data_IF_711284079097
#
_entry.id   IF_711284079097
#
_cell.length_a   1.000
_cell.length_b   1.000
_cell.length_c   1.000
_cell.angle_alpha   90.00
_cell.angle_beta   90.00
_cell.angle_gamma   90.00
#
_symmetry.space_group_name_H-M   'P 1'
#
loop_
_entity.id
_entity.type
_entity.pdbx_description
1 polymer ?
#
# COMPACT_ATOMS: atom_id res chain seq x y z
N UNK A 1 31.48 37.92 31.41
CA UNK A 1 31.48 36.63 31.38
C UNK A 1 30.46 36.22 30.26
N UNK A 2 31.40 36.19 28.89
CA UNK A 2 30.06 35.69 27.70
C UNK A 2 29.90 34.19 28.19
N UNK A 3 28.44 33.43 28.55
CA UNK A 3 28.20 32.31 28.95
C UNK A 3 27.92 31.94 27.35
N UNK A 4 28.84 31.21 26.59
CA UNK A 4 28.49 30.42 25.59
C UNK A 4 27.71 29.52 25.34
N UNK A 5 26.52 29.58 25.13
CA UNK A 5 25.68 28.23 25.23
C UNK A 5 26.03 27.65 23.80
N UNK A 6 27.04 26.44 23.94
CA UNK A 6 26.73 25.33 23.30
C UNK A 6 25.84 24.38 22.96
N UNK A 7 24.52 24.68 22.00
CA UNK A 7 23.83 24.01 21.18
C UNK A 7 24.24 22.52 20.94
N UNK A 8 24.13 22.02 21.74
CA UNK A 8 24.32 20.69 21.35
C UNK A 8 23.26 20.24 20.10
N UNK A 9 23.67 19.90 18.95
CA UNK A 9 22.81 19.33 18.16
C UNK A 9 22.43 17.71 18.38
N UNK A 10 21.84 17.54 18.64
CA UNK A 10 21.51 15.95 18.69
C UNK A 10 20.52 16.20 17.47
N UNK A 11 21.86 15.03 16.56
CA UNK A 11 21.25 14.21 15.58
C UNK A 11 20.40 13.15 15.88
N UNK A 12 18.49 13.80 15.42
CA UNK A 12 17.92 12.49 15.05
C UNK A 12 18.08 11.55 14.37
N UNK A 13 18.47 10.26 15.30
CA UNK A 13 19.28 9.33 14.34
C UNK A 13 17.40 8.87 14.24
N UNK A 14 17.05 8.14 13.14
CA UNK A 14 15.53 7.12 13.27
C UNK A 14 16.04 5.78 14.72
N UNK A 15 15.00 6.09 15.43
CA UNK A 15 14.85 5.11 16.04
C UNK A 15 14.18 3.87 15.55
N UNK A 16 14.61 2.43 14.90
CA UNK A 16 14.12 1.51 14.98
C UNK A 16 14.04 0.57 15.86
N UNK A 17 13.73 -0.87 16.12
CA UNK A 17 13.86 -1.64 16.55
C UNK A 17 14.39 -2.78 15.58
N UNK A 18 14.99 -3.90 15.89
CA UNK A 18 15.14 -4.99 15.18
C UNK A 18 14.33 -6.54 15.87
N UNK A 19 13.71 -6.43 13.86
CA UNK A 19 12.88 -7.57 13.91
C UNK A 19 14.07 -8.73 12.86
N UNK A 20 13.24 -10.13 13.13
CA UNK A 20 13.49 -11.42 12.39
C UNK A 20 12.18 -11.78 11.41
N UNK A 21 12.35 -11.75 10.13
CA UNK A 21 11.56 -11.84 9.83
C UNK A 21 11.47 -13.53 8.35
N UNK A 22 10.92 -14.57 9.21
CA UNK A 22 10.98 -16.04 8.53
C UNK A 22 9.60 -16.41 7.88
N UNK A 23 10.28 -17.19 7.24
CA UNK A 23 9.07 -18.23 6.29
C UNK A 23 10.00 -19.27 5.99
N UNK A 24 9.25 -20.63 6.29
CA UNK A 24 10.23 -21.74 6.36
C UNK A 24 9.80 -22.40 5.02
N UNK A 25 10.65 -23.25 4.44
CA UNK A 25 10.35 -24.22 2.89
C UNK A 25 9.39 -25.17 3.17
N UNK A 26 8.63 -24.90 2.37
CA UNK A 26 7.76 -26.34 2.33
C UNK A 26 6.60 -26.36 0.64
N UNK A 27 5.78 -27.23 0.91
CA UNK A 27 4.98 -27.32 -0.80
C UNK A 27 4.48 -26.18 -1.17
N UNK A 28 4.88 -25.25 -2.17
CA UNK A 28 3.62 -24.28 -2.48
C UNK A 28 4.69 -23.16 -2.51
N UNK A 29 5.90 -23.38 -2.03
CA UNK A 29 6.97 -22.64 -1.62
C UNK A 29 6.78 -21.52 -3.18
N UNK A 30 7.18 -22.02 -4.25
CA UNK A 30 7.29 -21.27 -5.46
C UNK A 30 6.21 -20.14 -5.82
N UNK A 31 5.32 -20.26 -5.72
CA UNK A 31 3.73 -19.75 -5.67
C UNK A 31 3.60 -18.26 -4.57
N UNK A 32 4.41 -18.37 -3.67
CA UNK A 32 4.45 -17.30 -2.41
C UNK A 32 4.88 -15.98 -2.73
N UNK A 33 4.89 -15.44 -3.03
CA UNK A 33 5.15 -13.85 -2.58
C UNK A 33 4.72 -12.94 -1.54
N UNK A 34 5.11 -11.94 -1.20
CA UNK A 34 5.01 -11.13 -0.39
C UNK A 34 5.70 -10.01 -0.41
N UNK A 35 5.47 -8.35 0.04
CA UNK A 35 6.03 -7.52 0.55
C UNK A 35 5.56 -6.44 2.28
N UNK A 36 6.22 -6.21 2.53
CA UNK A 36 6.23 -5.32 4.03
C UNK A 36 5.84 -3.72 3.77
N UNK A 37 5.23 -2.94 3.66
CA UNK A 37 5.60 -1.73 3.35
C UNK A 37 4.44 -1.38 4.77
N UNK A 38 4.85 -0.06 4.60
CA UNK A 38 4.43 0.71 5.99
C UNK A 38 3.43 1.74 5.31
N UNK A 39 2.55 2.54 6.09
CA UNK A 39 1.45 3.89 5.77
C UNK A 39 1.87 4.70 5.11
N UNK A 40 3.03 4.98 4.88
CA UNK A 40 3.70 5.78 3.86
C UNK A 40 3.91 5.32 2.05
N UNK A 41 3.65 3.88 2.08
CA UNK A 41 3.61 3.33 0.87
C UNK A 41 5.21 2.58 0.45
N UNK A 42 6.14 2.89 1.74
CA UNK A 42 7.37 2.26 1.45
C UNK A 42 7.80 0.85 1.68
N UNK A 43 8.14 0.03 0.68
CA UNK A 43 8.51 -1.26 1.16
C UNK A 43 9.75 -1.37 1.66
N UNK A 44 9.43 -2.22 2.88
CA UNK A 44 10.79 -2.15 3.45
C UNK A 44 11.32 -3.53 3.42
N UNK A 45 10.41 -4.27 2.97
CA UNK A 45 10.90 -6.30 2.89
C UNK A 45 9.70 -6.63 2.00
N UNK A 46 10.58 -7.23 0.55
CA UNK A 46 9.69 -8.47 0.09
C UNK A 46 10.42 -9.74 0.12
N UNK A 47 9.96 -10.96 -0.14
CA UNK A 47 10.43 -12.26 -0.43
C UNK A 47 9.21 -13.49 -1.20
N UNK A 48 9.63 -14.13 -1.02
CA UNK A 48 8.77 -15.81 -1.22
C UNK A 48 9.29 -16.72 0.31
N UNK A 49 8.73 -17.93 -0.09
CA UNK A 49 9.06 -19.09 1.11
C UNK A 49 10.31 -19.65 -0.17
N UNK A 50 11.73 -20.32 0.95
CA UNK A 50 12.02 -19.82 2.14
C UNK A 50 12.44 -18.47 2.76
N UNK A 51 12.77 -17.80 3.60
CA UNK A 51 12.78 -16.43 3.69
C UNK A 51 13.74 -16.51 5.84
N UNK A 52 14.29 -15.79 5.38
CA UNK A 52 15.01 -15.64 6.57
C UNK A 52 16.04 -14.30 6.59
N UNK A 53 15.33 -13.25 7.32
CA UNK A 53 16.81 -12.32 7.72
C UNK A 53 16.09 -11.27 8.72
N UNK A 54 17.16 -10.16 9.49
CA UNK A 54 16.98 -9.44 9.93
C UNK A 54 16.77 -8.24 9.27
N UNK A 55 16.04 -7.20 10.10
CA UNK A 55 15.80 -5.80 9.68
C UNK A 55 15.38 -4.83 10.61
N UNK A 56 16.09 -3.31 10.69
CA UNK A 56 15.55 -2.60 11.22
C UNK A 56 14.77 -1.67 10.60
N UNK A 57 13.32 -1.99 11.67
CA UNK A 57 11.94 -1.39 11.61
C UNK A 57 11.76 -0.28 12.22
N UNK A 58 11.47 0.78 12.21
CA UNK A 58 10.86 1.60 12.53
C UNK A 58 9.49 1.21 13.39
N UNK A 59 9.18 1.76 14.51
CA UNK A 59 7.86 1.89 15.00
C UNK A 59 6.54 2.14 14.70
N UNK A 60 5.58 1.57 14.11
CA UNK A 60 4.47 1.73 13.28
C UNK A 60 3.45 1.41 12.65
N UNK A 61 2.88 1.50 11.93
CA UNK A 61 1.79 0.81 11.32
C UNK A 61 2.29 0.23 9.94
N UNK A 62 2.52 -1.06 9.68
CA UNK A 62 2.93 -2.16 8.60
C UNK A 62 1.84 -3.00 7.78
N UNK A 63 1.83 -3.75 6.71
CA UNK A 63 0.71 -3.57 5.33
C UNK A 63 1.53 -4.71 5.03
N UNK A 64 1.10 -6.07 5.46
CA UNK A 64 1.26 -7.35 4.39
C UNK A 64 1.02 -7.60 3.67
N UNK A 65 1.55 -7.47 2.36
CA UNK A 65 0.78 -7.45 1.10
C UNK A 65 1.04 -9.44 0.75
N UNK A 66 0.24 -10.30 0.59
CA UNK A 66 0.35 -11.63 0.63
C UNK A 66 -0.17 -12.23 -0.45
N UNK A 67 0.53 -12.75 -1.63
CA UNK A 67 0.31 -13.27 -2.84
C UNK A 67 0.75 -14.76 -2.89
N UNK A 68 -0.20 -15.42 -4.16
CA UNK A 68 -0.31 -16.64 -4.15
C UNK A 68 -0.70 -17.19 -5.47
N UNK A 69 0.10 -17.36 -6.51
CA UNK A 69 0.16 -17.61 -7.95
C UNK A 69 -0.61 -18.82 -8.14
N UNK A 70 -0.56 -19.53 -7.45
CA UNK A 70 -1.74 -21.09 -7.33
C UNK A 70 -3.32 -20.70 -6.80
N UNK A 71 -3.18 -19.78 -6.54
CA UNK A 71 -5.11 -19.51 -6.02
C UNK A 71 -5.48 -20.49 -5.23
N UNK A 72 -4.93 -21.21 -4.39
CA UNK A 72 -5.41 -21.76 -3.11
C UNK A 72 -4.67 -21.77 -1.77
N UNK A 73 -3.88 -20.84 -2.09
CA UNK A 73 -3.57 -20.18 -0.40
C UNK A 73 -1.89 -20.42 -0.56
N UNK A 74 -1.28 -20.47 0.53
CA UNK A 74 0.04 -20.73 1.08
C UNK A 74 0.49 -21.80 1.60
N UNK A 75 -0.90 -22.64 1.57
CA UNK A 75 -0.71 -24.56 1.89
C UNK A 75 -0.07 -25.03 3.01
N UNK A 76 -0.73 -23.60 3.99
CA UNK A 76 -0.45 -23.75 5.64
C UNK A 76 1.00 -23.41 5.95
N UNK A 77 1.88 -22.43 4.95
CA UNK A 77 2.95 -22.12 5.56
C UNK A 77 2.52 -20.59 6.00
N UNK A 78 3.54 -20.05 7.22
CA UNK A 78 2.91 -18.58 7.66
C UNK A 78 4.42 -18.24 7.49
N UNK A 79 4.03 -16.67 7.51
CA UNK A 79 5.15 -15.90 7.44
C UNK A 79 5.18 -15.38 8.97
N UNK A 80 6.87 -15.48 9.53
CA UNK A 80 6.70 -14.61 10.80
C UNK A 80 7.26 -13.62 11.13
N UNK A 81 7.24 -12.67 11.91
CA UNK A 81 8.06 -11.78 12.13
C UNK A 81 8.20 -11.55 13.61
N UNK A 82 8.82 -11.26 13.94
CA UNK A 82 9.95 -11.44 15.49
C UNK A 82 10.46 -10.96 16.02
N UNK A 83 10.62 -9.84 17.06
CA UNK A 83 11.32 -8.79 17.62
C UNK A 83 12.40 -9.48 18.59
N UNK A 84 13.66 -9.07 18.54
CA UNK A 84 14.56 -9.63 18.78
C UNK A 84 14.77 -8.93 20.45
N UNK A 85 14.28 -7.96 20.70
CA UNK A 85 15.09 -7.31 21.65
C UNK A 85 13.48 -7.27 22.87
N UNK A 86 12.88 -7.78 23.17
CA UNK A 86 11.71 -8.23 22.78
C UNK A 86 10.80 -9.23 23.30
N UNK A 87 9.54 -9.60 23.38
CA UNK A 87 9.63 -10.92 23.42
C UNK A 87 7.63 -10.79 22.70
N UNK A 88 7.78 -9.89 21.27
CA UNK A 88 6.63 -9.51 20.82
C UNK A 88 7.17 -9.77 19.43
N UNK A 89 5.97 -10.80 18.84
CA UNK A 89 5.94 -11.91 17.19
C UNK A 89 4.37 -11.76 16.84
N UNK A 90 4.53 -11.80 15.50
CA UNK A 90 3.50 -11.90 14.86
C UNK A 90 3.39 -13.18 13.55
N UNK A 91 2.18 -13.56 13.02
CA UNK A 91 2.84 -14.46 12.05
C UNK A 91 1.02 -14.35 11.22
N UNK A 92 1.51 -14.74 9.90
CA UNK A 92 0.40 -14.73 8.97
C UNK A 92 0.33 -15.65 7.56
N UNK A 93 -0.89 -15.65 7.33
CA UNK A 93 -0.69 -16.82 6.21
C UNK A 93 -2.26 -16.54 5.17
N UNK A 94 -1.91 -17.07 3.96
CA UNK A 94 -3.05 -16.86 3.38
C UNK A 94 -3.81 -18.14 2.88
N UNK A 95 -5.08 -18.12 3.93
CA UNK A 95 -5.43 -19.24 4.36
C UNK A 95 -6.33 -20.10 2.89
N UNK A 96 -6.55 -18.97 1.81
CA UNK A 96 -7.24 -19.25 0.61
C UNK A 96 -7.38 -18.25 -0.74
N UNK A 97 -7.02 -18.31 -1.79
CA UNK A 97 -6.99 -17.35 -2.78
C UNK A 97 -5.83 -16.63 -2.90
N UNK A 98 -5.48 -16.16 -4.07
CA UNK A 98 -4.35 -15.50 -4.82
C UNK A 98 -3.56 -14.39 -4.40
N UNK A 99 -4.29 -14.04 -3.35
CA UNK A 99 -3.83 -11.99 -2.74
C UNK A 99 -4.80 -12.49 -1.31
N UNK A 100 -3.86 -11.62 -0.37
CA UNK A 100 -4.71 -11.01 0.73
C UNK A 100 -3.86 -9.93 1.15
N UNK A 101 -3.88 -9.11 2.39
CA UNK A 101 -3.76 -7.75 2.76
C UNK A 101 -3.92 -7.90 4.37
N UNK A 102 -2.78 -7.86 5.13
CA UNK A 102 -2.93 -7.82 6.49
C UNK A 102 -1.97 -6.42 7.28
N UNK A 103 -3.14 -6.12 8.20
CA UNK A 103 -1.99 -4.79 8.53
C UNK A 103 -1.70 -5.42 10.33
N UNK A 104 -0.47 -5.17 10.21
CA UNK A 104 0.67 -5.35 11.53
C UNK A 104 1.24 -4.24 12.00
N UNK A 105 1.42 -4.33 13.85
CA UNK A 105 1.72 -3.53 14.34
C UNK A 105 3.03 -3.81 14.94
N UNK A 106 4.06 -2.87 14.48
CA UNK A 106 5.58 -2.63 15.10
C UNK A 106 5.79 -1.84 15.95
N UNK A 107 5.48 -2.17 17.15
CA UNK A 107 5.94 -1.46 18.58
C UNK A 107 5.16 -1.21 19.45
N UNK A 108 5.22 -0.26 20.56
CA UNK A 108 4.04 0.72 20.80
C UNK A 108 3.02 1.61 20.64
N UNK A 109 3.06 1.39 19.27
CA UNK A 109 1.99 2.60 18.98
C UNK A 109 0.19 1.61 19.23
N UNK A 110 -0.37 2.16 18.11
CA UNK A 110 -1.90 1.57 18.22
C UNK A 110 -2.44 1.78 16.75
N UNK A 111 -1.96 1.09 15.52
CA UNK A 111 -2.57 1.15 14.64
C UNK A 111 -3.85 1.33 14.15
N UNK A 112 -4.94 1.20 15.33
CA UNK A 112 -6.60 0.84 15.50
C UNK A 112 -6.75 2.33 16.06
N UNK A 113 -6.13 3.16 16.70
CA UNK A 113 -6.27 4.28 17.30
C UNK A 113 -6.15 5.57 16.83
N UNK A 114 -6.92 6.32 16.67
CA UNK A 114 -7.22 7.57 16.44
C UNK A 114 -6.28 8.39 17.04
N UNK A 115 -5.48 8.43 18.19
CA UNK A 115 -4.97 9.38 19.15
C UNK A 115 -3.01 9.09 18.76
N UNK A 116 -2.63 8.19 18.53
CA UNK A 116 -1.59 7.85 17.96
C UNK A 116 -1.01 7.81 16.51
N UNK A 117 -1.10 8.45 15.82
CA UNK A 117 -0.41 8.76 14.63
C UNK A 117 0.89 9.85 14.37
N UNK A 118 1.75 8.96 13.81
CA UNK A 118 3.24 9.61 13.80
C UNK A 118 2.87 11.08 12.91
N UNK A 119 4.21 11.67 13.76
CA UNK A 119 4.33 13.45 13.43
C UNK A 119 4.04 13.71 11.43
N UNK A 120 3.01 14.76 11.26
CA UNK A 120 3.03 14.89 9.88
C UNK A 120 1.87 14.32 8.92
N UNK A 121 1.27 13.21 10.11
CA UNK A 121 -0.49 12.20 9.66
C UNK A 121 -1.08 12.66 11.03
N UNK A 122 -2.50 12.41 10.41
CA UNK A 122 -3.99 12.43 11.03
C UNK A 122 -4.50 11.11 10.98
N UNK A 123 -5.19 10.64 11.66
CA UNK A 123 -6.42 9.53 11.72
C UNK A 123 -7.76 9.79 11.37
N UNK A 124 -7.72 8.38 9.97
CA UNK A 124 -8.97 8.47 9.51
C UNK A 124 -9.44 7.10 9.75
N UNK A 125 -11.11 7.23 9.60
CA UNK A 125 -11.65 6.10 9.69
C UNK A 125 -12.58 5.99 8.49
N UNK A 126 -12.00 4.44 8.41
CA UNK A 126 -12.85 3.86 6.84
C UNK A 126 -14.01 3.14 7.32
N UNK A 127 -15.52 3.27 6.79
CA UNK A 127 -16.58 2.61 6.75
C UNK A 127 -17.06 2.16 6.11
N UNK A 128 -17.39 0.53 5.76
CA UNK A 128 -18.65 0.58 4.08
C UNK A 128 -19.79 0.15 5.20
N UNK A 129 -20.50 0.62 4.44
CA UNK A 129 -22.07 0.28 4.93
C UNK A 129 -22.24 -1.14 4.63
N UNK A 130 -22.98 -2.01 5.10
CA UNK A 130 -22.98 -3.46 4.46
C UNK A 130 -23.89 -3.34 3.22
N UNK A 131 -24.80 -2.57 2.88
CA UNK A 131 -25.67 -2.73 1.50
C UNK A 131 -26.51 -3.96 1.64
N UNK A 132 -27.09 -4.49 0.29
CA UNK A 132 -27.47 -5.65 0.00
C UNK A 132 -27.14 -7.02 0.27
N UNK A 133 -25.80 -6.93 -0.25
CA UNK A 133 -24.83 -7.85 -0.39
C UNK A 133 -23.50 -7.84 0.00
N UNK A 134 -23.35 -7.62 1.19
CA UNK A 134 -21.64 -7.54 1.58
C UNK A 134 -20.97 -8.49 1.51
N UNK A 135 -21.09 -9.82 1.16
CA UNK A 135 -19.96 -10.66 0.66
C UNK A 135 -19.48 -10.51 -1.00
N UNK A 136 -20.22 -9.31 -1.88
CA UNK A 136 -19.84 -9.15 -2.37
C UNK A 136 -18.61 -8.14 -2.81
N UNK A 137 -18.91 -7.29 -2.01
CA UNK A 137 -18.31 -6.35 -1.90
C UNK A 137 -16.91 -5.96 -1.26
N UNK A 138 -16.14 -5.89 -2.11
CA UNK A 138 -14.03 -5.59 -1.61
C UNK A 138 -13.95 -4.23 -2.11
N UNK A 139 -12.70 -3.78 -1.66
CA UNK A 139 -12.62 -2.46 -1.66
C UNK A 139 -10.77 -2.31 -1.46
N UNK A 140 -10.03 -1.76 -2.18
CA UNK A 140 -8.64 -1.85 -1.40
C UNK A 140 -8.24 0.06 -1.70
N UNK A 141 -7.54 0.25 -0.62
CA UNK A 141 -6.93 1.84 -0.98
C UNK A 141 -5.24 1.68 -0.96
N UNK A 142 -4.84 2.40 -1.84
CA UNK A 142 -3.28 2.67 -2.49
C UNK A 142 -2.96 4.05 -2.51
N UNK A 143 -1.41 4.06 -1.74
CA UNK A 143 -1.06 5.19 -2.08
C UNK A 143 0.45 5.18 -3.03
N UNK A 144 0.60 5.64 -4.14
CA UNK A 144 1.40 6.01 -5.45
C UNK A 144 1.65 4.15 -5.76
N UNK A 145 -0.09 4.07 -6.05
CA UNK A 145 0.24 2.47 -6.35
C UNK A 145 0.21 0.96 -5.74
N UNK A 146 0.69 1.21 -4.28
CA UNK A 146 1.05 0.39 -3.62
C UNK A 146 -0.07 0.53 -2.25
N UNK A 147 -1.46 -0.73 -2.61
CA UNK A 147 -2.34 -1.03 -1.16
C UNK A 147 -2.09 -1.10 0.36
N UNK A 148 -2.32 -0.11 0.50
CA UNK A 148 -2.19 0.38 2.37
C UNK A 148 -3.32 0.02 3.17
N UNK A 149 -3.99 -0.90 2.44
CA UNK A 149 -5.88 -1.19 3.64
C UNK A 149 -6.62 -1.48 2.09
N UNK A 150 -7.58 -2.09 2.76
CA UNK A 150 -8.42 -2.98 1.95
C UNK A 150 -9.83 -3.57 3.09
N UNK A 151 -10.77 -3.98 2.72
CA UNK A 151 -11.47 -4.52 3.51
C UNK A 151 -13.04 -5.31 2.41
N UNK A 152 -13.84 -5.30 3.05
CA UNK A 152 -15.38 -5.63 2.35
C UNK A 152 -16.77 -4.80 3.11
N UNK A 153 -18.04 -5.59 2.78
CA UNK A 153 -19.21 -4.72 3.21
C UNK A 153 -19.64 -4.46 4.73
N UNK A 154 -19.39 -3.74 5.38
CA UNK A 154 -19.90 -3.99 6.78
C UNK A 154 -18.47 -3.45 7.64
N UNK A 155 -17.19 -3.56 6.87
CA UNK A 155 -15.80 -3.38 7.31
C UNK A 155 -15.50 -2.07 7.66
N UNK A 156 -14.72 -1.64 9.08
CA UNK A 156 -14.42 -0.47 9.74
C UNK A 156 -12.70 -1.16 9.60
N UNK A 157 -12.04 -0.01 9.52
CA UNK A 157 -10.50 0.33 9.48
C UNK A 157 -9.95 1.73 10.02
N UNK A 158 -9.33 1.47 10.41
CA UNK A 158 -8.57 2.97 11.37
C UNK A 158 -7.34 3.19 10.09
N UNK A 159 -6.78 4.48 9.21
CA UNK A 159 -5.78 4.55 8.76
C UNK A 159 -5.08 5.84 9.42
N UNK A 160 -3.65 5.84 9.54
CA UNK A 160 -2.91 7.52 9.63
C UNK A 160 -2.37 7.52 8.18
N UNK A 161 -3.27 9.00 8.18
CA UNK A 161 -2.33 9.55 6.82
C UNK A 161 -1.99 10.81 6.81
N UNK A 162 -0.91 11.33 5.86
CA UNK A 162 -0.39 11.89 5.87
C UNK A 162 -1.19 12.36 4.57
N UNK A 163 -1.45 14.36 4.30
CA UNK A 163 -1.83 14.88 3.03
C UNK A 163 -1.78 14.45 2.12
N UNK A 164 -2.15 13.73 1.10
CA UNK A 164 -1.79 13.28 -0.21
C UNK A 164 -3.37 12.70 -1.16
N UNK A 165 -3.12 11.82 -2.19
CA UNK A 165 -4.10 11.05 -2.92
C UNK A 165 -3.40 9.94 -2.85
N UNK A 166 -5.02 9.09 -2.60
CA UNK A 166 -5.32 7.70 -2.42
C UNK A 166 -6.12 7.33 -4.09
N UNK A 167 -5.99 6.13 -4.51
CA UNK A 167 -6.66 5.57 -5.24
C UNK A 167 -7.87 4.23 -4.70
N UNK A 168 -8.91 4.95 -4.45
CA UNK A 168 -9.77 3.64 -4.35
C UNK A 168 -9.84 2.46 -5.17
N UNK A 169 -9.81 1.37 -5.48
CA UNK A 169 -10.06 0.20 -6.46
C UNK A 169 -11.53 -0.18 -5.50
N UNK A 170 -12.88 -0.57 -6.27
CA UNK A 170 -13.80 -1.06 -5.87
C UNK A 170 -14.13 -2.71 -6.74
N UNK A 171 -14.74 -3.69 -5.90
CA UNK A 171 -15.25 -4.45 -6.60
C UNK A 171 -16.60 -5.47 -6.24
N UNK A 172 -16.55 -5.84 -6.70
CA UNK A 172 -18.25 -6.36 -6.86
C UNK A 172 -18.92 -7.66 -7.68
N UNK A 173 -18.22 -8.83 -6.65
CA UNK A 173 -18.46 -10.41 -7.44
C UNK A 173 -19.68 -10.71 -8.01
N UNK A 174 -20.80 -10.26 -7.73
CA UNK A 174 -22.04 -10.05 -8.13
C UNK A 174 -21.60 -9.39 -9.58
N UNK A 175 -20.92 -8.00 -9.92
CA UNK A 175 -21.35 -7.55 -11.25
C UNK A 175 -22.67 -6.69 -11.83
N UNK A 176 -22.99 -6.07 -10.39
CA UNK A 176 -24.72 -5.17 -10.50
C UNK A 176 -23.92 -4.15 -9.50
N UNK A 177 -22.96 -4.15 -8.90
CA UNK A 177 -22.48 -2.73 -8.24
C UNK A 177 -22.93 -3.44 -6.55
N UNK A 178 -22.69 -2.21 -5.51
CA UNK A 178 -22.39 -2.82 -4.03
C UNK A 178 -23.78 -2.54 -3.64
N UNK A 179 -24.61 -2.56 -4.58
CA UNK A 179 -26.33 -2.47 -3.81
C UNK A 179 -26.72 -1.68 -3.10
N UNK A 180 -26.32 -0.22 -2.75
CA UNK A 180 -26.20 0.23 -1.50
C UNK A 180 -25.43 0.03 -0.66
N UNK A 181 -24.44 -0.20 -0.56
CA UNK A 181 -23.04 -0.37 0.53
C UNK A 181 -22.06 1.09 -0.04
N UNK A 182 -21.80 1.71 0.77
CA UNK A 182 -21.22 2.87 0.64
C UNK A 182 -19.83 2.91 1.19
N UNK A 183 -18.21 2.88 1.04
CA UNK A 183 -17.28 3.19 1.97
C UNK A 183 -17.82 4.74 1.89
N UNK A 184 -17.22 5.36 3.23
CA UNK A 184 -16.93 6.50 4.03
C UNK A 184 -15.53 6.77 4.74
N UNK A 185 -14.87 7.54 4.23
CA UNK A 185 -13.66 8.47 5.21
C UNK A 185 -14.11 9.39 6.46
N UNK A 186 -13.62 9.46 7.13
CA UNK A 186 -14.10 10.49 8.25
C UNK A 186 -13.10 11.15 8.64
N UNK A 187 -12.59 12.33 8.70
CA UNK A 187 -11.73 13.16 9.95
C UNK A 187 -11.66 12.24 11.71
N UNK A 188 -10.74 12.70 12.21
CA UNK A 188 -10.60 12.92 13.56
C UNK A 188 -11.54 13.19 14.55
N UNK A 189 -12.48 14.45 14.15
CA UNK A 189 -13.89 14.68 14.62
C UNK A 189 -15.09 13.88 14.25
N UNK A 190 -14.91 13.31 13.04
CA UNK A 190 -15.66 12.01 13.07
C UNK A 190 -16.68 13.00 11.67
N UNK A 191 -16.28 13.66 10.67
CA UNK A 191 -16.76 14.57 9.59
C UNK A 191 -16.60 14.03 8.40
N UNK A 192 -17.36 13.54 7.61
CA UNK A 192 -17.17 12.25 5.87
C UNK A 192 -16.20 13.94 5.37
N UNK A 193 -15.41 12.99 5.07
CA UNK A 193 -13.94 13.96 3.98
C UNK A 193 -14.40 13.18 2.63
N UNK A 194 -14.79 11.94 2.44
CA UNK A 194 -15.07 11.32 1.26
C UNK A 194 -16.18 10.48 1.75
N UNK A 195 -16.83 10.39 0.46
CA UNK A 195 -17.84 9.03 0.55
C UNK A 195 -17.77 8.50 -1.07
N UNK A 196 -18.05 7.19 -1.82
CA UNK A 196 -18.12 6.76 -2.85
C UNK A 196 -18.97 5.18 -2.32
N UNK A 197 -19.60 4.44 -3.80
CA UNK A 197 -19.77 3.32 -3.72
C UNK A 197 -19.91 3.33 -5.67
N UNK A 198 -19.72 1.40 -5.83
CA UNK A 198 -19.98 0.99 -7.19
C UNK A 198 -21.16 1.13 -7.43
N UNK A 199 -21.68 1.87 -7.91
CA UNK A 199 -22.97 2.50 -8.34
C UNK A 199 -23.56 0.90 -9.44
N UNK A 200 -22.60 0.39 -10.24
CA UNK A 200 -22.79 -1.12 -11.13
C UNK A 200 -21.19 -1.42 -11.76
N UNK A 201 -21.75 -2.58 -11.83
CA UNK A 201 -20.75 -3.28 -12.76
C UNK A 201 -19.51 -4.37 -11.63
N UNK A 202 -18.53 -4.90 -11.84
CA UNK A 202 -17.85 -5.46 -11.26
C UNK A 202 -16.48 -5.14 -10.40
N UNK A 203 -16.04 -4.01 -11.58
CA UNK A 203 -14.88 -2.99 -11.23
C UNK A 203 -15.39 -1.52 -10.93
N UNK A 204 -14.28 -0.57 -9.96
CA UNK A 204 -14.19 0.92 -10.69
C UNK A 204 -13.28 1.58 -9.61
N UNK A 205 -13.16 2.20 -10.19
CA UNK A 205 -11.59 3.08 -9.41
C UNK A 205 -11.74 4.78 -9.53
N UNK A 206 -11.54 5.27 -8.31
CA UNK A 206 -11.42 6.79 -7.88
C UNK A 206 -10.48 7.19 -6.94
N UNK A 207 -10.16 8.46 -7.45
CA UNK A 207 -9.28 9.22 -6.31
C UNK A 207 -9.52 10.08 -5.42
N UNK A 208 -9.05 10.03 -4.31
CA UNK A 208 -9.31 10.49 -2.63
C UNK A 208 -8.56 11.58 -2.67
N UNK A 209 -8.73 12.91 -2.12
CA UNK A 209 -7.73 13.98 -1.57
C UNK A 209 -8.31 14.13 -0.06
N UNK A 210 -6.90 13.35 0.66
CA UNK A 210 -6.54 13.60 1.68
C UNK A 210 -6.10 14.74 2.32
N UNK A 211 -7.03 15.65 3.67
CA UNK A 211 -6.80 17.17 3.83
C UNK A 211 -6.60 17.95 2.55
N UNK A 212 -7.13 18.14 1.71
CA UNK A 212 -8.01 18.90 0.77
C UNK A 212 -7.36 19.71 -0.51
N UNK A 213 -6.15 18.53 -1.03
CA UNK A 213 -5.50 18.97 -2.08
C UNK A 213 -6.15 18.75 -3.83
N UNK A 214 -5.60 19.07 -4.54
CA UNK A 214 -5.65 18.36 -6.19
C UNK A 214 -5.63 17.37 -6.43
N UNK A 215 -7.01 16.38 -6.66
CA UNK A 215 -5.98 14.86 -7.15
C UNK A 215 -6.28 14.40 -8.38
N UNK A 216 -6.02 15.56 -9.37
CA UNK A 216 -6.97 15.47 -10.49
C UNK A 216 -6.15 14.63 -12.03
N UNK A 217 -4.84 13.86 -11.38
CA UNK A 217 -5.00 13.57 -12.63
C UNK A 217 -3.45 12.46 -11.40
N UNK A 218 -4.11 11.42 -11.11
CA UNK A 218 -3.11 9.80 -11.08
C UNK A 218 -2.85 9.04 -12.30
N UNK A 219 -3.15 9.34 -13.27
CA UNK A 219 -2.75 8.80 -14.84
C UNK A 219 -4.00 9.69 -15.83
N UNK A 220 -2.79 10.11 -16.58
CA UNK A 220 -3.59 11.56 -17.64
C UNK A 220 -5.32 10.94 -18.36
N UNK A 221 -5.90 11.60 -18.13
CA UNK A 221 -7.53 11.93 -18.68
C UNK A 221 -8.36 12.57 -18.22
N UNK A 222 -8.03 14.02 -18.42
CA UNK A 222 -8.69 14.94 -17.63
C UNK A 222 -10.28 15.32 -19.18
N UNK A 223 -11.72 15.83 -18.66
CA UNK A 223 -12.73 15.72 -19.53
C UNK A 223 -12.90 16.91 -19.61
N UNK A 224 -11.98 17.16 -20.92
CA UNK A 224 -12.14 19.06 -21.65
C UNK A 224 -12.66 18.65 -23.37
N UNK A 225 -14.41 18.89 -23.01
CA UNK A 225 -14.94 18.88 -24.43
C UNK A 225 -14.75 20.56 -23.98
N UNK A 226 -14.47 21.25 -25.94
CA UNK A 226 -14.44 22.22 -26.19
C UNK A 226 -13.11 22.77 -27.22
N UNK A 227 -13.98 22.57 -28.68
CA UNK A 227 -12.95 22.71 -29.97
C UNK A 227 -12.37 23.92 -29.71
N UNK A 228 -11.00 23.93 -29.78
CA UNK A 228 -10.10 25.04 -30.86
C UNK A 228 -8.57 24.98 -30.82
N UNK A 229 -8.16 24.69 -31.85
CA UNK A 229 -6.63 24.29 -32.20
C UNK A 229 -5.55 23.76 -32.23
N UNK A 230 -5.22 23.08 -32.76
CA UNK A 230 -4.29 21.64 -32.69
C UNK A 230 -2.60 22.36 -32.74
N UNK A 231 -2.14 22.12 -31.59
CA UNK A 231 -0.54 22.22 -31.39
C UNK A 231 -0.21 23.32 -30.70
N UNK A 232 0.48 23.20 -29.41
CA UNK A 232 1.71 23.67 -28.67
C UNK A 232 1.63 23.92 -27.41
N UNK A 233 1.78 22.64 -26.72
CA UNK A 233 1.84 22.89 -25.19
C UNK A 233 2.75 21.45 -25.36
N UNK A 234 3.52 21.34 -23.69
CA UNK A 234 4.68 20.25 -23.53
C UNK A 234 4.10 18.90 -22.63
N UNK A 235 3.26 17.71 -23.69
CA UNK A 235 2.90 16.80 -23.26
C UNK A 235 3.45 15.86 -24.31
N UNK A 236 4.60 15.14 -23.77
CA UNK A 236 4.77 13.93 -24.77
C UNK A 236 3.85 12.82 -25.11
N UNK A 237 3.62 12.63 -26.08
CA UNK A 237 2.50 11.33 -26.27
C UNK A 237 3.32 10.57 -26.45
N UNK A 238 3.06 9.28 -25.83
CA UNK A 238 3.59 7.85 -26.49
C UNK A 238 3.33 7.82 -28.14
N UNK A 239 4.26 8.26 -29.01
CA UNK A 239 3.94 7.81 -30.38
C UNK A 239 4.72 5.79 -30.09
N UNK A 240 3.47 5.75 -31.01
CA UNK A 240 3.89 3.57 -31.07
C UNK A 240 5.52 3.99 -31.10
N UNK A 241 6.34 2.91 -30.54
CA UNK A 241 7.12 2.35 -30.91
C UNK A 241 7.54 1.29 -30.31
N UNK A 242 8.07 0.61 -30.76
CA UNK A 242 8.41 -1.04 -30.90
C UNK A 242 8.94 -1.07 -29.13
N UNK A 243 9.32 -2.82 -28.93
CA UNK A 243 9.07 -3.04 -27.54
C UNK A 243 10.76 -2.48 -26.80
N UNK A 244 10.88 -1.93 -25.68
CA UNK A 244 12.58 -1.54 -25.46
C UNK A 244 12.34 -0.20 -25.30
N UNK A 245 12.13 0.62 -24.55
CA UNK A 245 12.41 2.05 -24.44
C UNK A 245 11.12 3.05 -23.98
N UNK A 246 11.50 2.99 -22.25
CA UNK A 246 11.38 3.89 -21.75
C UNK A 246 10.04 4.85 -21.27
N UNK A 247 9.36 4.84 -20.07
CA UNK A 247 8.21 5.05 -19.92
C UNK A 247 9.26 6.50 -18.80
N UNK A 248 9.26 7.78 -19.08
CA UNK A 248 9.56 8.78 -17.95
C UNK A 248 8.25 8.66 -16.92
N UNK A 249 9.04 8.07 -15.96
CA UNK A 249 8.36 8.19 -14.77
C UNK A 249 9.21 9.09 -13.44
N UNK A 250 8.66 9.99 -12.73
CA UNK A 250 9.48 10.92 -12.11
C UNK A 250 9.54 9.80 -11.07
N UNK A 251 10.41 9.30 -10.75
CA UNK A 251 10.85 8.11 -9.25
C UNK A 251 11.72 7.64 -9.38
N UNK A 252 13.20 8.50 -10.62
CA UNK A 252 14.52 7.19 -10.18
C UNK A 252 15.63 8.23 -9.24
N UNK A 253 15.14 7.93 -8.03
CA UNK A 253 16.05 7.78 -6.99
C UNK A 253 17.13 6.73 -7.23
N UNK A 254 18.05 7.16 -7.99
CA UNK A 254 19.10 6.08 -8.26
C UNK A 254 19.63 5.74 -6.55
N UNK A 255 19.14 4.59 -5.93
CA UNK A 255 20.05 3.61 -5.00
C UNK A 255 20.42 2.20 -5.44
N UNK A 256 21.85 1.94 -5.37
CA UNK A 256 22.85 1.17 -5.55
C UNK A 256 22.90 -0.20 -5.66
N UNK A 257 21.59 -0.87 -5.45
CA UNK A 257 21.33 -2.38 -4.95
C UNK A 257 20.61 -3.03 -5.75
N UNK A 258 20.90 -3.41 -6.96
CA UNK A 258 19.59 -4.09 -8.06
C UNK A 258 21.03 -5.92 -7.50
N UNK A 259 19.90 -6.23 -7.16
CA UNK A 259 19.98 -7.66 -7.40
C UNK A 259 19.92 -8.43 -8.40
N UNK A 260 20.14 -8.75 -9.18
CA UNK A 260 20.36 -9.14 -10.84
C UNK A 260 19.53 -10.57 -10.25
N UNK A 261 18.08 -10.79 -10.42
CA UNK A 261 17.37 -11.89 -10.32
C UNK A 261 18.21 -12.55 -12.05
N UNK A 262 18.82 -12.75 -12.68
CA UNK A 262 19.24 -13.73 -13.83
C UNK A 262 19.20 -15.37 -13.72
N UNK A 263 17.74 -15.71 -13.94
CA UNK A 263 17.86 -16.96 -15.18
C UNK A 263 18.72 -17.11 -16.42
N UNK A 264 19.92 -17.87 -16.98
CA UNK A 264 20.59 -18.09 -17.80
C UNK A 264 21.07 -16.95 -19.35
N UNK A 265 22.02 -17.08 -19.31
CA UNK A 265 22.81 -16.98 -20.30
C UNK A 265 21.83 -16.62 -21.94
N UNK A 266 22.19 -15.82 -22.68
CA UNK A 266 22.25 -15.31 -23.94
C UNK A 266 23.07 -14.19 -24.43
N UNK A 267 23.76 -14.44 -25.41
CA UNK A 267 24.15 -13.14 -26.10
C UNK A 267 24.59 -11.84 -26.18
N UNK A 268 26.17 -11.78 -25.89
CA UNK A 268 26.96 -10.23 -26.16
C UNK A 268 26.34 -9.89 -27.33
N UNK A 269 26.63 -8.08 -27.55
CA UNK A 269 26.71 -8.13 -28.28
C UNK A 269 27.43 -6.81 -27.98
N UNK A 270 28.24 -6.58 -29.22
CA UNK A 270 29.68 -5.80 -29.34
C UNK A 270 29.22 -4.37 -29.40
#
# INVERSE_FOLDING_TARGET
>A
MHLLLMAWSASAWAQCSNYAISMPDGDGDMEISWSLVDQDGVIWASGGAPYDAELCLPDGCYTLLMFDSGGDGWDGLDWDIEALDDNWSDHETLNNGGQDLEQLELGEGDCNNAADCPVGQAPYFIAVSPGAQPLQVSWSLSLNGVPISSGGGGGFDTLCLAPGCLVLTMQDSGGNGWQGAMLTISDDNGDPVFAHTLAAGSTGTTTISIAGGDCSDPGGGGPGGGGGDPGTGPGGGCSGAAPGGDCAIAGCACDGYTFAITPERIGQCQ
#
